data_IF_499036794111
#
_entry.id   IF_499036794111
#
_cell.length_a   1.000
_cell.length_b   1.000
_cell.length_c   1.000
_cell.angle_alpha   90.00
_cell.angle_beta   90.00
_cell.angle_gamma   90.00
#
_symmetry.space_group_name_H-M   'P 1'
#
loop_
_entity.id
_entity.type
_entity.pdbx_description
1 polymer ?
#
# COMPACT_ATOMS: atom_id res chain seq x y z
N UNK A 1 -18.72 15.10 -4.03
CA UNK A 1 -17.81 15.06 -4.24
C UNK A 1 -17.36 13.74 -3.63
N UNK A 2 -16.64 12.88 -4.10
CA UNK A 2 -15.93 11.55 -3.83
C UNK A 2 -15.16 11.80 -2.16
N UNK A 3 -15.18 10.64 -1.69
CA UNK A 3 -14.69 10.71 0.07
C UNK A 3 -12.69 10.91 -0.22
N UNK A 4 -12.45 10.01 -1.21
CA UNK A 4 -11.18 10.08 -1.69
C UNK A 4 -10.74 10.52 -3.02
N UNK A 5 -10.29 12.12 -3.12
CA UNK A 5 -10.32 13.12 -4.37
C UNK A 5 -8.91 12.16 -4.93
N UNK A 6 -8.78 12.98 -6.11
CA UNK A 6 -7.39 12.32 -6.74
C UNK A 6 -6.29 13.34 -5.95
N UNK A 7 -5.04 12.78 -5.43
CA UNK A 7 -3.81 13.47 -4.82
C UNK A 7 -2.74 12.83 -5.53
N UNK A 8 -1.88 13.31 -5.35
CA UNK A 8 -0.47 13.09 -5.49
C UNK A 8 0.49 13.41 -4.07
N UNK A 9 0.74 12.28 -3.64
CA UNK A 9 1.57 12.53 -2.14
C UNK A 9 2.99 12.31 -2.27
N UNK A 10 3.95 13.33 -1.36
CA UNK A 10 5.90 12.62 -1.90
C UNK A 10 6.16 12.83 -0.23
N UNK A 11 7.23 12.54 0.09
CA UNK A 11 7.76 12.54 0.90
C UNK A 11 9.42 11.02 0.62
N UNK A 12 10.61 11.43 1.04
CA UNK A 12 11.47 10.80 1.31
C UNK A 12 12.05 10.37 -0.42
N UNK A 13 11.77 11.20 -1.44
CA UNK A 13 11.79 10.27 -2.32
C UNK A 13 10.95 9.33 -3.20
N UNK A 14 9.92 9.51 -2.74
CA UNK A 14 9.15 8.69 -3.24
C UNK A 14 8.08 9.47 -3.63
N UNK A 15 6.90 9.22 -4.54
CA UNK A 15 5.58 9.76 -5.03
C UNK A 15 4.89 8.53 -5.40
N UNK A 16 3.61 8.90 -4.58
CA UNK A 16 2.12 8.30 -5.18
C UNK A 16 1.50 8.93 -5.70
N UNK A 17 1.31 9.08 -6.85
CA UNK A 17 0.17 9.52 -7.67
C UNK A 17 -0.96 8.62 -8.28
N UNK A 18 -1.87 9.46 -8.59
CA UNK A 18 -3.09 8.10 -9.32
C UNK A 18 -2.72 7.45 -10.35
N UNK A 19 -3.08 5.94 -9.79
CA UNK A 19 -2.78 5.48 -11.04
C UNK A 19 -3.28 5.65 -12.20
N UNK A 20 -2.70 5.12 -13.37
CA UNK A 20 -3.28 5.34 -15.23
C UNK A 20 -2.49 4.38 -16.30
N UNK A 21 -3.01 4.27 -17.42
CA UNK A 21 -2.98 3.45 -17.97
C UNK A 21 -1.48 3.53 -18.51
N UNK A 22 -1.48 5.17 -18.44
CA UNK A 22 0.73 5.34 -19.02
C UNK A 22 1.44 4.71 -17.66
N UNK A 23 0.88 3.93 -16.39
CA UNK A 23 1.86 3.52 -15.94
C UNK A 23 2.10 2.07 -15.93
N UNK A 24 1.88 1.49 -17.27
CA UNK A 24 1.13 0.09 -17.57
C UNK A 24 2.77 -0.46 -18.00
N UNK A 25 3.61 0.09 -18.65
CA UNK A 25 4.83 -0.43 -18.82
C UNK A 25 5.68 -0.50 -17.55
N UNK A 26 5.94 0.65 -16.59
CA UNK A 26 6.66 0.69 -15.48
C UNK A 26 6.34 -0.66 -14.25
N UNK A 27 4.54 -0.96 -14.38
CA UNK A 27 4.40 -1.73 -13.56
C UNK A 27 4.19 -3.12 -14.11
N UNK A 28 4.33 -3.37 -15.09
CA UNK A 28 4.71 -4.86 -16.01
C UNK A 28 6.21 -4.95 -15.52
N UNK A 29 7.26 -4.12 -15.45
CA UNK A 29 8.62 -4.04 -15.35
C UNK A 29 8.83 -4.29 -13.93
N UNK A 30 7.56 -3.47 -12.89
CA UNK A 30 8.14 -3.63 -11.22
C UNK A 30 7.32 -5.13 -11.32
N UNK A 31 6.42 -5.86 -11.77
CA UNK A 31 5.69 -7.06 -11.65
C UNK A 31 6.73 -8.39 -11.80
N UNK A 32 7.27 -8.08 -12.71
CA UNK A 32 8.73 -8.92 -13.46
C UNK A 32 9.57 -8.94 -12.66
N UNK A 33 10.21 -8.17 -11.85
CA UNK A 33 11.16 -7.85 -10.64
C UNK A 33 10.95 -8.81 -9.41
N UNK A 34 11.35 -10.14 -9.71
CA UNK A 34 11.14 -11.26 -8.80
C UNK A 34 9.87 -12.23 -9.11
N UNK A 35 9.31 -12.06 -9.98
CA UNK A 35 8.36 -12.62 -10.40
C UNK A 35 7.13 -13.03 -9.14
N UNK A 36 6.41 -11.69 -8.92
CA UNK A 36 6.09 -11.70 -7.51
C UNK A 36 4.54 -12.26 -7.55
N UNK A 37 3.98 -12.22 -8.70
CA UNK A 37 2.21 -13.31 -9.41
C UNK A 37 2.98 -14.85 -9.32
N UNK A 38 4.17 -15.35 -8.88
CA UNK A 38 3.62 -16.33 -8.24
C UNK A 38 3.48 -16.77 -6.86
N UNK A 39 3.84 -15.99 -6.20
CA UNK A 39 3.21 -16.50 -4.61
C UNK A 39 1.91 -16.64 -4.37
N UNK A 40 1.82 -17.51 -3.93
CA UNK A 40 0.56 -18.26 -3.94
C UNK A 40 -1.14 -16.55 -3.26
N UNK A 41 -0.48 -15.88 -2.05
CA UNK A 41 -0.87 -15.30 -1.73
C UNK A 41 -0.53 -13.64 -2.02
N UNK A 42 -1.19 -13.44 -3.49
CA UNK A 42 -0.40 -11.98 -4.00
C UNK A 42 -1.64 -11.69 -4.56
N UNK A 43 -1.47 -10.53 -4.97
CA UNK A 43 -2.46 -9.68 -5.76
C UNK A 43 -1.84 -9.52 -6.92
N UNK A 44 -0.38 -9.35 -7.43
CA UNK A 44 0.58 -8.98 -8.17
C UNK A 44 -0.01 -9.34 -10.08
N UNK A 45 -0.14 -8.20 -10.84
CA UNK A 45 -0.71 -8.92 -11.94
C UNK A 45 0.52 -9.98 -12.81
N UNK A 46 0.30 -10.71 -13.48
CA UNK A 46 1.52 -11.12 -14.46
C UNK A 46 1.78 -9.70 -15.46
N UNK A 47 2.80 -10.04 -15.93
CA UNK A 47 3.07 -8.94 -16.96
C UNK A 47 2.03 -8.61 -18.04
N UNK A 48 2.06 -9.26 -18.62
CA UNK A 48 0.88 -9.25 -20.06
C UNK A 48 -0.88 -8.96 -18.94
N UNK A 49 -1.29 -8.90 -17.87
CA UNK A 49 -2.24 -8.86 -17.24
C UNK A 49 -2.04 -7.48 -16.84
N UNK A 50 -0.90 -6.59 -16.76
CA UNK A 50 -0.97 -5.38 -16.32
C UNK A 50 -1.98 -4.35 -16.45
N UNK A 51 -2.29 -4.56 -17.67
CA UNK A 51 -3.55 -3.70 -18.67
C UNK A 51 -4.79 -3.69 -17.84
N UNK A 52 -5.07 -5.40 -17.71
CA UNK A 52 -6.31 -5.34 -17.28
C UNK A 52 -6.30 -5.14 -15.89
N UNK A 53 -5.38 -5.12 -15.12
CA UNK A 53 -4.92 -5.27 -13.68
C UNK A 53 -5.22 -3.76 -13.20
N UNK A 54 -5.16 -2.54 -14.04
CA UNK A 54 -5.06 -0.99 -13.88
C UNK A 54 -6.69 -0.46 -14.35
N UNK A 55 -7.08 -1.53 -15.48
CA UNK A 55 -8.47 -0.99 -16.32
C UNK A 55 -9.61 -1.19 -14.85
N UNK A 56 -9.43 -2.63 -14.27
CA UNK A 56 -9.87 -2.72 -12.75
C UNK A 56 -9.78 -1.97 -11.86
N UNK A 57 -8.59 -1.80 -11.58
CA UNK A 57 -8.78 -0.68 -10.22
C UNK A 57 -9.32 0.85 -10.87
N UNK A 58 -9.08 1.04 -12.23
CA UNK A 58 -9.84 2.07 -13.15
C UNK A 58 -11.37 2.53 -12.65
N UNK A 59 -12.07 1.28 -13.12
CA UNK A 59 -13.54 1.03 -12.94
C UNK A 59 -13.99 0.89 -11.13
N UNK A 60 -12.94 0.01 -10.83
CA UNK A 60 -13.57 0.48 -9.19
C UNK A 60 -13.47 1.75 -8.32
N UNK A 61 -12.60 2.47 -8.88
CA UNK A 61 -12.32 4.09 -8.46
C UNK A 61 -13.47 4.71 -9.16
N UNK A 62 -14.18 4.43 -10.14
CA UNK A 62 -15.23 5.71 -10.63
C UNK A 62 -16.46 4.79 -9.50
N UNK A 63 -16.66 3.33 -9.51
CA UNK A 63 -17.57 2.88 -8.58
C UNK A 63 -17.37 3.61 -7.20
N UNK A 64 -16.33 4.31 -6.65
CA UNK A 64 -15.91 4.58 -5.40
C UNK A 64 -15.46 3.62 -4.30
N UNK A 65 -15.41 2.48 -4.75
CA UNK A 65 -15.12 1.13 -4.25
C UNK A 65 -13.17 1.10 -3.97
N UNK A 66 -12.18 1.68 -4.88
CA UNK A 66 -10.71 1.76 -4.33
C UNK A 66 -10.56 2.70 -5.39
N UNK A 67 -9.88 3.52 -4.68
CA UNK A 67 -8.70 4.49 -5.12
C UNK A 67 -7.31 3.67 -5.18
N UNK A 68 -6.71 3.81 -6.58
CA UNK A 68 -5.26 2.84 -6.70
C UNK A 68 -3.91 4.30 -6.72
N UNK A 69 -2.65 3.84 -6.66
CA UNK A 69 -2.01 4.54 -6.28
C UNK A 69 -0.87 3.80 -7.60
N UNK A 70 -0.04 4.19 -8.17
CA UNK A 70 1.62 4.01 -8.50
C UNK A 70 1.94 4.75 -7.80
N UNK A 71 3.04 3.82 -7.60
CA UNK A 71 4.48 4.35 -6.49
C UNK A 71 5.43 4.36 -7.13
N UNK A 72 5.79 5.59 -7.15
CA UNK A 72 7.12 5.87 -8.23
C UNK A 72 8.52 6.76 -7.23
N UNK A 73 9.81 6.61 -7.54
CA UNK A 73 10.83 6.47 -7.43
C UNK A 73 11.00 8.09 -8.05
N UNK A 74 10.75 8.63 -7.11
CA UNK A 74 11.03 10.47 -7.88
C UNK A 74 11.94 11.16 -8.43
N UNK A 75 13.18 10.34 -8.16
CA UNK A 75 14.49 10.70 -8.84
C UNK A 75 14.69 9.89 -9.98
N UNK A 76 14.37 8.81 -10.19
CA UNK A 76 14.25 8.06 -11.15
C UNK A 76 13.43 8.12 -12.32
N UNK A 77 11.72 8.60 -11.83
CA UNK A 77 10.91 8.12 -12.53
C UNK A 77 10.23 6.89 -13.14
N UNK A 78 10.89 6.12 -12.26
CA UNK A 78 10.57 4.78 -12.16
C UNK A 78 9.11 3.90 -11.59
N UNK A 79 8.50 3.41 -11.91
CA UNK A 79 7.74 2.62 -11.18
C UNK A 79 7.78 1.67 -10.36
N UNK A 80 7.54 1.66 -9.26
CA UNK A 80 8.26 0.27 -8.20
C UNK A 80 6.88 -0.64 -7.65
N UNK A 81 5.70 -0.36 -7.80
CA UNK A 81 4.55 -0.79 -7.74
C UNK A 81 3.20 -0.01 -7.46
N UNK A 82 2.35 -0.56 -6.85
CA UNK A 82 1.00 -0.51 -6.38
C UNK A 82 0.79 -0.13 -5.17
N UNK A 83 -0.10 0.55 -4.41
CA UNK A 83 -0.95 0.10 -3.31
C UNK A 83 -2.59 1.08 -3.68
N UNK A 84 -3.27 0.99 -2.55
CA UNK A 84 -5.04 1.63 -2.89
C UNK A 84 -5.72 1.56 -1.17
N UNK A 85 -6.48 2.59 -1.22
CA UNK A 85 -7.63 2.82 -0.44
C UNK A 85 -8.21 1.92 -1.38
N UNK A 86 -9.00 1.24 -0.49
CA UNK A 86 -10.19 0.21 -0.72
C UNK A 86 -11.38 0.07 0.27
N UNK A 87 -12.26 -0.41 0.26
CA UNK A 87 -13.26 -0.67 1.04
C UNK A 87 -13.65 0.81 1.75
N UNK A 88 -13.65 1.41 1.39
CA UNK A 88 -13.93 3.09 1.47
C UNK A 88 -15.26 3.28 1.91
N UNK A 89 -15.44 3.48 2.93
CA UNK A 89 -16.71 3.78 3.64
C UNK A 89 -17.03 4.97 4.38
N UNK A 90 -17.39 6.36 3.89
CA UNK A 90 -17.33 7.75 3.96
C UNK A 90 -18.55 7.86 5.45
N UNK A 91 -19.74 7.27 5.23
CA UNK A 91 -20.39 7.53 6.37
C UNK A 91 -19.40 6.64 7.77
N UNK A 92 -18.58 6.38 8.13
CA UNK A 92 -17.92 5.87 9.19
C UNK A 92 -16.22 6.33 9.18
N UNK A 93 -15.99 7.11 8.38
CA UNK A 93 -14.60 7.89 8.03
C UNK A 93 -13.44 7.29 8.45
N UNK A 94 -14.00 5.76 7.43
CA UNK A 94 -12.87 4.50 7.46
C UNK A 94 -12.59 4.25 5.78
N UNK A 95 -11.07 3.43 5.46
CA UNK A 95 -10.69 3.59 4.79
C UNK A 95 -9.97 1.97 5.22
N UNK A 96 -9.70 1.08 4.08
CA UNK A 96 -8.92 -0.02 3.70
C UNK A 96 -7.53 0.42 3.20
N UNK A 97 -6.10 0.28 3.57
CA UNK A 97 -5.23 0.43 2.46
C UNK A 97 -4.75 -1.23 2.15
N UNK A 98 -4.74 -1.27 1.26
CA UNK A 98 -4.62 -2.54 1.00
C UNK A 98 -3.84 -2.71 -0.96
N UNK A 99 -4.11 -3.83 -1.51
CA UNK A 99 -3.58 -4.11 -2.87
C UNK A 99 -2.00 -3.75 -2.91
N UNK A 100 -1.02 -3.92 -2.32
CA UNK A 100 -0.05 -3.08 -2.26
C UNK A 100 1.08 -4.13 -2.90
N UNK A 101 1.83 -4.22 -3.27
CA UNK A 101 3.11 -4.83 -4.03
C UNK A 101 4.03 -4.07 -4.35
N UNK A 102 5.51 -4.13 -4.36
CA UNK A 102 6.19 -3.56 -4.68
C UNK A 102 7.31 -4.59 -5.23
N UNK A 103 8.15 -4.19 -6.52
CA UNK A 103 9.30 -4.96 -7.19
C UNK A 103 10.05 -5.63 -6.29
N UNK A 104 10.80 -6.61 -6.24
CA UNK A 104 11.48 -7.42 -5.49
C UNK A 104 13.10 -6.29 -4.54
N UNK A 105 13.66 -5.87 -5.94
CA UNK A 105 14.44 -4.99 -5.93
C UNK A 105 14.43 -3.98 -4.98
N UNK A 106 13.12 -3.56 -4.78
CA UNK A 106 12.91 -2.56 -3.40
C UNK A 106 12.81 -2.91 -2.24
N UNK A 107 11.84 -4.19 -2.13
CA UNK A 107 11.84 -4.80 -0.71
C UNK A 107 12.47 -4.75 0.34
N UNK A 108 12.32 -4.60 1.26
CA UNK A 108 13.29 -4.18 2.51
C UNK A 108 13.28 -3.12 2.51
N UNK A 109 13.21 -1.98 1.62
CA UNK A 109 13.88 -0.66 2.24
C UNK A 109 13.24 0.37 2.65
N UNK A 110 12.97 1.77 2.66
CA UNK A 110 12.07 2.98 2.92
C UNK A 110 10.94 2.29 2.24
N UNK A 111 10.57 2.20 0.91
CA UNK A 111 9.58 2.12 0.13
C UNK A 111 8.18 2.18 0.99
N UNK A 112 8.22 0.92 1.26
CA UNK A 112 6.94 0.43 2.19
C UNK A 112 6.60 1.33 3.28
N UNK A 113 7.47 1.64 3.99
CA UNK A 113 7.27 2.59 5.11
C UNK A 113 7.07 4.00 4.97
N UNK A 114 7.76 4.09 4.20
CA UNK A 114 7.18 5.85 3.24
C UNK A 114 5.95 5.87 2.19
N UNK A 115 5.62 4.92 1.61
CA UNK A 115 4.46 4.77 0.93
C UNK A 115 3.25 5.19 2.36
N UNK A 116 3.66 3.85 3.54
CA UNK A 116 2.47 3.93 4.54
C UNK A 116 2.42 5.47 5.23
N UNK A 117 3.40 5.79 5.64
CA UNK A 117 3.54 7.14 6.21
C UNK A 117 2.68 8.07 5.59
N UNK A 118 2.79 8.07 4.41
CA UNK A 118 1.98 9.37 2.97
C UNK A 118 0.41 9.02 3.13
N UNK A 119 -0.04 7.80 2.77
CA UNK A 119 -1.05 7.11 3.13
C UNK A 119 -2.10 7.43 4.42
N UNK A 120 -1.31 6.65 5.73
CA UNK A 120 -2.00 6.92 6.88
C UNK A 120 -2.39 8.22 7.15
N UNK A 121 -1.04 9.49 6.62
CA UNK A 121 -0.68 10.39 6.88
C UNK A 121 -1.90 11.33 6.21
N UNK A 122 -2.37 11.10 4.77
CA UNK A 122 -3.24 11.43 3.94
C UNK A 122 -4.60 11.08 5.12
N UNK A 123 -4.99 10.09 5.00
CA UNK A 123 -6.16 9.43 5.72
C UNK A 123 -6.42 10.21 7.04
N UNK A 124 -5.74 10.00 8.20
CA UNK A 124 -5.62 10.35 9.06
C UNK A 124 -6.09 12.17 9.17
N UNK A 125 -5.02 12.64 8.89
CA UNK A 125 -4.54 14.40 8.33
C UNK A 125 -5.83 15.19 7.92
N UNK A 126 -5.75 14.22 6.20
CA UNK A 126 -6.44 15.24 5.73
C UNK A 126 -7.75 14.63 5.54
N UNK A 127 -7.93 13.42 5.39
CA UNK A 127 -9.21 12.70 5.22
C UNK A 127 -10.04 12.49 6.54
N UNK A 128 -9.64 12.94 7.55
CA UNK A 128 -10.05 12.85 9.13
C UNK A 128 -10.56 11.61 9.21
N UNK A 129 -9.84 10.40 8.75
CA UNK A 129 -10.82 9.00 8.95
C UNK A 129 -10.48 8.58 10.69
N UNK A 130 -11.77 8.17 10.81
CA UNK A 130 -11.81 7.79 12.59
C UNK A 130 -10.99 5.95 12.10
N UNK A 131 -10.65 5.25 11.18
CA UNK A 131 -10.28 4.09 11.52
C UNK A 131 -9.11 4.11 9.54
N UNK A 132 -8.68 3.36 9.90
CA UNK A 132 -7.59 3.02 8.71
C UNK A 132 -7.28 1.76 8.94
N UNK A 133 -7.89 0.61 8.13
CA UNK A 133 -7.62 -1.00 8.02
C UNK A 133 -6.85 -1.48 7.42
N UNK A 134 -6.41 -2.96 7.59
CA UNK A 134 -5.52 -3.19 6.24
C UNK A 134 -6.40 -4.51 6.51
N UNK A 135 -6.73 -5.75 5.73
CA UNK A 135 -6.21 -7.55 5.21
C UNK A 135 -5.66 -8.03 4.80
N UNK A 136 -5.01 -8.88 5.26
CA UNK A 136 -4.46 -10.51 4.59
C UNK A 136 -4.66 -11.65 4.53
N UNK A 137 -4.18 -12.36 3.64
CA UNK A 137 -4.36 -13.85 3.89
C UNK A 137 -3.75 -14.62 5.07
N UNK A 138 -4.52 -15.22 5.94
CA UNK A 138 -3.92 -15.98 7.02
C UNK A 138 -2.23 -16.87 6.90
N UNK A 139 -1.84 -17.06 5.77
CA UNK A 139 -0.35 -17.67 5.46
C UNK A 139 0.49 -16.21 4.68
N UNK A 140 -0.27 -15.41 4.20
CA UNK A 140 0.50 -14.00 4.46
C UNK A 140 1.39 -13.19 5.65
N UNK A 141 2.15 -14.17 5.97
CA UNK A 141 2.84 -13.67 7.39
C UNK A 141 4.16 -12.62 7.09
N UNK A 142 4.31 -12.42 6.06
CA UNK A 142 5.03 -11.15 5.45
C UNK A 142 4.30 -10.01 5.70
N UNK A 143 3.21 -10.22 5.23
CA UNK A 143 2.08 -8.51 5.06
C UNK A 143 1.73 -8.96 6.31
N UNK A 144 1.40 -10.37 7.29
CA UNK A 144 0.94 -9.34 8.46
C UNK A 144 2.03 -8.71 9.69
N UNK A 145 3.29 -9.19 9.16
CA UNK A 145 4.71 -8.74 9.70
C UNK A 145 4.53 -7.14 9.57
N UNK A 146 4.53 -6.96 8.75
CA UNK A 146 4.59 -5.63 8.07
C UNK A 146 3.29 -4.73 7.87
N UNK A 147 2.15 -5.05 8.42
CA UNK A 147 0.93 -4.39 9.13
C UNK A 147 1.39 -4.35 10.88
N UNK A 148 1.22 -5.18 11.35
CA UNK A 148 1.76 -4.73 12.64
C UNK A 148 2.78 -3.97 12.92
N UNK A 149 3.84 -3.92 12.56
CA UNK A 149 5.27 -2.97 12.50
C UNK A 149 4.76 -1.21 12.21
N UNK A 150 3.79 -1.47 11.39
CA UNK A 150 2.87 -0.23 11.27
C UNK A 150 2.06 0.64 13.03
N UNK A 151 2.41 -0.38 13.77
CA UNK A 151 1.35 -0.21 14.94
C UNK A 151 -0.31 -0.78 14.72
N UNK A 152 -0.11 -1.23 13.79
CA UNK A 152 -2.00 -1.52 13.86
C UNK A 152 -2.46 -2.86 14.51
N UNK A 153 -3.43 -2.71 15.07
CA UNK A 153 -3.94 -4.05 15.96
C UNK A 153 -4.47 -5.26 15.66
N UNK A 154 -4.49 -6.47 15.32
CA UNK A 154 -5.35 -7.55 14.96
C UNK A 154 -6.76 -7.84 15.56
N UNK A 155 -7.94 -7.21 14.19
CA UNK A 155 -9.22 -7.29 14.86
C UNK A 155 -9.30 -9.16 14.83
N UNK A 156 -8.81 -9.79 14.10
CA UNK A 156 -9.50 -11.04 14.02
C UNK A 156 -9.33 -11.58 12.95
N UNK A 157 -10.19 -12.82 12.80
CA UNK A 157 -9.54 -13.43 11.44
C UNK A 157 -11.15 -14.14 11.55
N UNK A 158 -11.36 -13.60 9.62
CA UNK A 158 -12.45 -14.00 8.86
C UNK A 158 -12.62 -15.27 8.13
N UNK A 159 -13.09 -16.12 8.62
CA UNK A 159 -12.38 -18.21 8.28
C UNK A 159 -13.55 -17.99 6.51
N UNK A 160 -13.01 -18.66 5.69
CA UNK A 160 -13.79 -18.89 4.48
C UNK A 160 -14.42 -17.23 3.78
N UNK A 161 -13.27 -16.67 3.76
CA UNK A 161 -13.34 -15.13 3.80
C UNK A 161 -13.69 -14.73 1.94
N UNK A 162 -12.66 -15.25 1.26
CA UNK A 162 -12.53 -15.44 -0.35
C UNK A 162 -11.83 -16.54 -1.06
N UNK A 163 -11.56 -16.16 -2.24
CA UNK A 163 -11.11 -17.19 -2.79
C UNK A 163 -9.51 -16.66 -3.13
N UNK A 164 -8.61 -17.61 -3.09
CA UNK A 164 -7.28 -17.37 -3.77
C UNK A 164 -6.80 -17.05 -5.29
N UNK A 165 -6.01 -17.21 -5.62
CA UNK A 165 -5.81 -17.14 -7.60
C UNK A 165 -5.61 -18.79 -7.70
N UNK A 166 -5.66 -19.24 -6.71
CA UNK A 166 -5.36 -20.67 -7.10
C UNK A 166 -7.30 -21.41 -7.09
N UNK A 167 -7.68 -20.79 -6.89
CA UNK A 167 -9.07 -20.83 -6.35
C UNK A 167 -9.70 -22.00 -4.69
N UNK A 168 -8.37 -21.65 -4.09
CA UNK A 168 -8.41 -22.56 -2.66
C UNK A 168 -9.23 -21.01 -1.78
N UNK A 169 -9.85 -21.79 -0.75
CA UNK A 169 -10.84 -20.85 0.18
C UNK A 169 -9.63 -20.08 1.38
N UNK A 170 -9.86 -18.80 0.99
CA UNK A 170 -8.60 -18.40 2.04
C UNK A 170 -9.52 -17.55 3.53
N UNK A 171 -9.01 -17.63 4.16
CA UNK A 171 -9.24 -17.01 5.58
C UNK A 171 -8.82 -15.52 5.59
N UNK A 172 -9.18 -14.55 6.36
CA UNK A 172 -8.17 -12.94 6.19
C UNK A 172 -8.15 -12.78 7.30
N UNK A 173 -7.19 -11.83 7.39
CA UNK A 173 -6.75 -11.66 9.32
C UNK A 173 -6.84 -9.94 9.04
N UNK A 174 -8.11 -9.50 10.06
CA UNK A 174 -8.46 -8.38 9.79
C UNK A 174 -7.16 -7.60 10.69
N UNK A 175 -6.84 -6.37 10.39
CA UNK A 175 -5.84 -5.38 11.01
C UNK A 175 -6.88 -4.33 11.31
N UNK A 176 -6.66 -3.11 12.21
CA UNK A 176 -7.17 -1.88 12.14
C UNK A 176 -5.90 -0.55 13.13
N UNK A 177 -6.31 0.25 12.58
CA UNK A 177 -5.79 1.19 13.81
C UNK A 177 -6.68 2.56 13.45
N UNK A 178 -6.75 3.30 15.05
CA UNK A 178 -7.54 4.09 15.25
C UNK A 178 -6.89 5.56 14.97
N UNK A 179 -7.68 6.82 15.02
CA UNK A 179 -6.86 7.86 14.93
C UNK A 179 -6.34 8.49 16.10
N UNK A 180 -6.90 8.10 17.23
CA UNK A 180 -6.19 8.16 18.61
C UNK A 180 -4.64 7.92 18.37
N UNK A 181 -4.28 6.60 18.07
CA UNK A 181 -3.31 5.99 17.64
C UNK A 181 -2.29 6.23 16.85
N UNK A 182 -2.78 7.36 15.80
CA UNK A 182 -1.94 7.72 14.97
C UNK A 182 -0.70 8.25 15.11
N UNK A 183 -0.91 9.74 15.94
CA UNK A 183 0.31 10.30 16.54
C UNK A 183 1.71 9.31 16.92
N UNK A 184 1.23 8.26 17.59
CA UNK A 184 2.41 7.51 17.68
C UNK A 184 3.50 6.52 17.44
N UNK A 185 1.91 5.94 16.62
CA UNK A 185 2.50 5.24 15.39
C UNK A 185 3.34 6.47 13.90
N UNK A 186 2.90 7.57 14.07
CA UNK A 186 3.61 8.29 12.91
C UNK A 186 5.35 8.66 13.25
N UNK A 187 5.53 9.16 14.45
CA UNK A 187 6.32 8.97 15.58
C UNK A 187 7.34 8.00 15.33
N UNK A 188 7.28 6.77 15.34
CA UNK A 188 7.78 5.50 15.30
C UNK A 188 7.92 5.58 13.49
N UNK A 189 7.54 5.43 12.43
CA UNK A 189 7.44 5.42 11.08
C UNK A 189 8.65 6.34 10.78
N UNK A 190 8.60 7.72 11.30
CA UNK A 190 9.52 8.50 10.92
C UNK A 190 11.06 8.54 11.82
N UNK A 191 10.80 7.87 12.88
CA UNK A 191 12.04 7.21 13.69
C UNK A 191 12.86 6.27 12.46
N UNK A 192 11.87 5.51 12.23
CA UNK A 192 12.50 4.31 11.37
C UNK A 192 13.07 4.72 9.76
N UNK A 193 12.50 5.57 9.26
CA UNK A 193 12.91 6.38 7.55
C UNK A 193 14.06 6.89 8.64
N UNK A 194 14.55 7.61 9.40
CA UNK A 194 15.68 8.55 9.57
C UNK A 194 16.55 7.27 9.51
N UNK A 195 16.77 5.96 10.21
CA UNK A 195 17.80 4.87 10.34
C UNK A 195 17.40 4.39 8.83
N UNK A 196 17.05 4.49 7.65
CA UNK A 196 17.36 4.49 6.32
C UNK A 196 17.99 5.38 6.07
N UNK A 197 17.97 6.54 6.20
CA UNK A 197 18.89 7.42 5.67
C UNK A 197 20.60 7.75 6.01
N UNK A 198 20.98 7.36 4.21
CA UNK A 198 22.23 7.11 4.53
C UNK A 198 23.27 8.23 5.38
N UNK A 199 24.21 8.09 6.22
CA UNK A 199 24.55 8.77 7.22
C UNK A 199 25.28 9.62 6.24
N UNK A 200 24.59 10.96 6.30
CA UNK A 200 26.11 12.13 6.31
C UNK A 200 27.17 11.77 6.39
N UNK A 201 28.30 11.31 6.01
CA UNK A 201 29.60 12.15 6.81
C UNK A 201 29.90 13.12 6.65
N UNK A 202 29.81 13.82 8.25
CA UNK A 202 30.32 14.72 8.56
C UNK A 202 31.93 15.06 7.66
N UNK A 203 32.29 16.01 7.29
CA UNK A 203 33.77 16.37 6.51
C UNK A 203 34.50 16.67 7.63
N UNK A 204 35.55 15.60 8.11
CA UNK A 204 36.02 16.08 9.21
C UNK A 204 36.92 17.49 8.91
N UNK A 205 36.94 17.92 9.94
CA UNK A 205 37.63 19.35 9.98
C UNK A 205 39.09 19.23 10.22
#
# INVERSE_FOLDING_TARGET
MAFVEPVTLRSNGLRLEPLALSHEAGLAAAAADGELWRLRVTSVPEPQDTRTYIETALKMREEGNRFAFAVVDEAAGRVLGSTSYHDILPAVRRVEIGWTWYAKSVQRSHVNTTAKLLMMGHAFDTLQCHVVGWRTDNYNFASQRAIERLGAKKDGVIRGHALRRDGTIRDTVMYSMRAGEWPEARAQLLYLLQQHAPVQQVPGG
#
